data_IF_179441482675
#
_entry.id   IF_179441482675
#
_cell.length_a   1.000
_cell.length_b   1.000
_cell.length_c   1.000
_cell.angle_alpha   90.00
_cell.angle_beta   90.00
_cell.angle_gamma   90.00
#
_symmetry.space_group_name_H-M   'P 1'
#
loop_
_entity.id
_entity.type
_entity.pdbx_description
1 polymer ?
#
# COMPACT_ATOMS: atom_id res chain seq x y z
N UNK A 1 -8.85 -27.92 -8.08
CA UNK A 1 -8.36 -26.39 -7.37
C UNK A 1 -8.76 -25.81 -8.67
N UNK A 2 -9.64 -25.02 -8.42
CA UNK A 2 -10.59 -23.73 -9.21
C UNK A 2 -10.60 -22.18 -8.84
N UNK A 3 -9.88 -22.18 -7.15
CA UNK A 3 -9.76 -20.96 -6.65
C UNK A 3 -9.16 -19.70 -6.98
N UNK A 4 -7.77 -20.30 -7.88
CA UNK A 4 -6.52 -19.86 -7.86
C UNK A 4 -6.72 -18.33 -8.37
N UNK A 5 -7.26 -18.16 -9.74
CA UNK A 5 -6.38 -17.04 -10.32
C UNK A 5 -7.47 -16.08 -9.84
N UNK A 6 -8.79 -16.29 -9.88
CA UNK A 6 -9.53 -14.83 -9.08
C UNK A 6 -9.36 -14.46 -8.24
N UNK A 7 -9.08 -15.13 -7.14
CA UNK A 7 -8.58 -14.74 -5.80
C UNK A 7 -7.10 -13.75 -5.78
N UNK A 8 -6.44 -14.76 -6.74
CA UNK A 8 -5.26 -13.71 -6.15
C UNK A 8 -4.81 -12.88 -7.18
N UNK A 9 -5.77 -12.59 -8.14
CA UNK A 9 -6.02 -11.49 -8.93
C UNK A 9 -6.72 -10.48 -7.88
N UNK A 10 -7.74 -10.74 -7.20
CA UNK A 10 -8.43 -9.55 -6.38
C UNK A 10 -7.05 -9.14 -5.24
N UNK A 11 -6.41 -10.33 -4.31
CA UNK A 11 -4.97 -9.86 -3.40
C UNK A 11 -4.36 -9.26 -4.03
N UNK A 12 -4.18 -9.01 -5.35
CA UNK A 12 -2.68 -8.51 -5.86
C UNK A 12 -3.53 -6.92 -5.83
N UNK A 13 -4.58 -6.95 -6.46
CA UNK A 13 -5.35 -5.56 -6.19
C UNK A 13 -5.58 -5.02 -5.19
N UNK A 14 -6.01 -5.55 -4.07
CA UNK A 14 -5.91 -5.12 -3.11
C UNK A 14 -5.03 -5.01 -2.46
N UNK A 15 -3.33 -5.18 -2.66
CA UNK A 15 -2.44 -5.17 -2.00
C UNK A 15 -1.81 -3.65 -2.55
N UNK A 16 -2.20 -3.58 -3.71
CA UNK A 16 -1.65 -2.28 -5.07
C UNK A 16 -2.79 -1.21 -4.09
N UNK A 17 -4.00 -1.39 -4.31
CA UNK A 17 -4.30 -0.18 -3.48
C UNK A 17 -4.45 0.37 -2.49
N UNK A 18 -3.77 -0.72 -1.38
CA UNK A 18 -3.41 -0.38 0.45
C UNK A 18 -2.03 0.34 -0.14
N UNK A 19 -0.61 0.00 -1.08
CA UNK A 19 0.31 0.92 -1.25
C UNK A 19 0.21 2.41 -2.24
N UNK A 20 -0.63 2.04 -2.73
CA UNK A 20 -1.37 3.65 -3.39
C UNK A 20 -1.57 4.87 -2.14
N UNK A 21 -2.73 4.49 -1.07
CA UNK A 21 -2.66 4.85 -0.18
C UNK A 21 -1.54 5.37 0.86
N UNK A 22 -0.33 4.58 0.73
CA UNK A 22 0.87 4.96 1.58
C UNK A 22 1.56 5.49 0.52
N UNK A 23 1.71 5.46 -0.07
CA UNK A 23 2.25 6.89 -1.39
C UNK A 23 1.64 7.69 -1.57
N UNK A 24 0.29 8.03 -1.33
CA UNK A 24 -0.60 9.24 -1.77
C UNK A 24 -0.05 10.03 -0.11
N UNK A 25 0.06 9.05 0.78
CA UNK A 25 0.26 10.09 1.64
C UNK A 25 1.94 10.67 2.12
N UNK A 26 2.63 9.38 1.93
CA UNK A 26 4.48 10.16 1.37
C UNK A 26 4.23 11.55 0.93
N UNK A 27 3.45 11.50 -0.55
CA UNK A 27 3.97 12.66 -1.60
C UNK A 27 3.44 13.43 -1.33
N UNK A 28 1.80 13.23 -0.38
CA UNK A 28 1.25 14.89 0.30
C UNK A 28 1.93 15.46 1.53
N UNK A 29 2.84 14.97 1.70
CA UNK A 29 3.56 15.27 2.82
C UNK A 29 5.24 16.20 2.73
N UNK A 30 5.83 15.19 1.45
CA UNK A 30 6.93 15.77 0.69
C UNK A 30 6.14 17.23 -0.20
N UNK A 31 4.93 17.16 -0.73
CA UNK A 31 4.56 18.02 -1.02
C UNK A 31 4.38 19.27 -0.01
N UNK A 32 3.76 19.38 1.12
CA UNK A 32 3.84 20.44 1.82
C UNK A 32 5.37 21.25 2.23
N UNK A 33 6.52 20.14 2.66
CA UNK A 33 7.53 19.79 2.66
C UNK A 33 8.08 21.17 1.90
N UNK A 34 8.19 20.74 0.57
CA UNK A 34 9.10 21.41 -0.56
C UNK A 34 8.23 22.91 -1.03
N UNK A 35 7.31 23.21 -0.54
CA UNK A 35 6.83 24.95 -0.26
C UNK A 35 7.91 26.17 0.36
N UNK A 36 8.98 25.09 0.96
CA UNK A 36 10.33 25.90 1.54
C UNK A 36 11.66 26.29 0.66
N UNK A 37 11.63 25.23 -0.48
CA UNK A 37 12.46 25.44 -1.39
C UNK A 37 12.81 26.37 -2.86
N UNK A 38 13.74 27.03 -3.27
CA UNK A 38 13.56 27.67 -4.21
C UNK A 38 13.26 27.48 -5.44
N UNK A 39 12.56 26.03 -5.62
CA UNK A 39 12.11 25.00 -7.19
C UNK A 39 10.97 24.11 -6.85
N UNK A 40 10.16 24.79 -5.06
CA UNK A 40 9.16 24.56 -5.12
C UNK A 40 7.93 24.04 -5.80
N UNK A 41 7.90 25.27 -6.99
CA UNK A 41 6.52 25.20 -8.05
C UNK A 41 7.11 24.04 -8.63
N UNK A 42 8.19 23.65 -9.24
CA UNK A 42 8.72 22.42 -10.24
C UNK A 42 8.20 21.53 -9.53
N UNK A 43 8.71 21.28 -8.95
CA UNK A 43 8.56 19.59 -8.21
C UNK A 43 7.41 19.74 -7.80
N UNK A 44 7.09 20.45 -7.31
CA UNK A 44 5.06 20.79 -6.42
C UNK A 44 4.62 20.24 -8.03
N UNK A 45 4.29 20.85 -9.09
CA UNK A 45 3.57 20.44 -9.67
C UNK A 45 3.93 19.13 -10.42
N UNK A 46 5.09 18.57 -10.70
CA UNK A 46 5.21 16.97 -10.99
C UNK A 46 4.86 16.15 -9.94
N UNK A 47 4.71 16.51 -8.15
CA UNK A 47 4.02 15.64 -7.40
C UNK A 47 2.87 15.52 -7.31
N UNK A 48 2.25 16.76 -7.71
CA UNK A 48 0.48 17.32 -7.62
C UNK A 48 0.14 15.81 -9.39
N UNK A 49 0.64 16.06 -10.28
CA UNK A 49 0.66 15.25 -11.36
C UNK A 49 0.60 13.73 -11.06
N UNK A 50 1.58 13.19 -9.85
CA UNK A 50 2.04 11.58 -9.89
C UNK A 50 1.11 11.62 -8.72
N UNK A 51 0.29 12.21 -8.01
CA UNK A 51 -0.58 12.28 -7.16
C UNK A 51 -2.10 12.33 -7.61
N UNK A 52 -2.24 13.08 -9.04
CA UNK A 52 -3.43 12.92 -9.95
C UNK A 52 -3.63 11.40 -10.20
N UNK A 53 -2.62 10.59 -10.88
CA UNK A 53 -2.27 9.75 -11.50
C UNK A 53 -2.95 8.92 -10.77
N UNK A 54 -1.99 8.60 -9.31
CA UNK A 54 -2.67 7.63 -8.31
C UNK A 54 -4.17 7.53 -7.59
N UNK A 55 -4.43 8.65 -8.16
CA UNK A 55 -6.24 9.02 -7.30
C UNK A 55 -7.28 8.45 -8.36
N UNK A 56 -6.34 8.67 -10.12
CA UNK A 56 -7.40 7.94 -10.97
C UNK A 56 -7.43 6.34 -10.67
N UNK A 57 -6.39 5.81 -10.81
CA UNK A 57 -5.73 4.27 -9.95
C UNK A 57 -6.40 3.80 -9.18
N UNK A 58 -6.62 4.55 -8.04
CA UNK A 58 -7.59 3.91 -7.12
C UNK A 58 -8.71 4.20 -7.13
N UNK A 59 -9.33 5.13 -8.16
CA UNK A 59 -10.79 5.10 -7.84
C UNK A 59 -10.96 3.67 -8.84
N UNK A 60 -10.14 3.09 -9.97
CA UNK A 60 -10.18 2.32 -11.06
C UNK A 60 -10.32 1.15 -10.20
N UNK A 61 -9.10 1.02 -9.05
CA UNK A 61 -9.68 -0.14 -8.24
C UNK A 61 -10.75 -0.16 -7.32
N UNK A 62 -11.07 0.82 -6.67
CA UNK A 62 -12.62 1.21 -6.07
C UNK A 62 -14.02 0.53 -6.99
N UNK A 63 -13.53 0.95 -8.23
CA UNK A 63 -14.49 0.41 -9.13
C UNK A 63 -14.51 -1.41 -9.24
N UNK A 64 -13.15 -1.32 -9.68
CA UNK A 64 -12.95 -2.99 -9.39
C UNK A 64 -13.91 -3.90 -8.44
N UNK A 65 -13.33 -3.42 -6.81
CA UNK A 65 -13.77 -3.78 -5.73
C UNK A 65 -15.17 -4.44 -5.76
N UNK A 66 -16.11 -2.77 -6.31
CA UNK A 66 -17.43 -2.61 -5.71
C UNK A 66 -18.43 -3.79 -6.56
N UNK A 67 -17.59 -4.35 -7.85
CA UNK A 67 -18.10 -5.25 -8.78
C UNK A 67 -17.73 -6.35 -8.89
N UNK A 68 -16.72 -6.63 -8.18
CA UNK A 68 -16.24 -8.15 -7.37
C UNK A 68 -17.23 -8.68 -6.14
N UNK A 69 -17.87 -10.08 -6.51
CA UNK A 69 -18.55 -10.69 -5.50
C UNK A 69 -17.65 -10.25 -4.01
N UNK A 70 -16.58 -10.37 -3.86
CA UNK A 70 -15.90 -10.24 -2.50
C UNK A 70 -16.59 -8.72 -1.97
N UNK A 71 -17.50 -9.48 -1.27
CA UNK A 71 -18.08 -8.23 0.22
C UNK A 71 -17.08 -8.75 1.21
N UNK A 72 -16.21 -7.73 1.55
CA UNK A 72 -15.10 -7.57 2.43
C UNK A 72 -16.15 -7.41 3.88
N UNK A 73 -16.07 -8.82 4.36
CA UNK A 73 -16.67 -9.12 5.69
C UNK A 73 -15.98 -9.02 6.44
N UNK A 74 -14.73 -9.10 6.46
CA UNK A 74 -13.83 -8.68 7.64
C UNK A 74 -12.50 -7.90 7.27
N UNK A 75 -12.03 -7.46 8.22
CA UNK A 75 -10.40 -6.67 8.42
C UNK A 75 -9.89 -7.32 9.67
N UNK A 76 -9.80 -8.46 9.87
CA UNK A 76 -8.49 -8.99 11.21
C UNK A 76 -7.42 -8.40 10.96
N UNK A 77 -7.14 -6.95 11.86
CA UNK A 77 -5.77 -6.06 12.16
C UNK A 77 -5.52 -7.37 13.46
N UNK A 78 -4.76 -8.62 12.81
CA UNK A 78 -3.56 -9.47 13.99
C UNK A 78 -2.56 -8.47 14.40
N UNK A 79 -2.78 -8.10 15.95
CA UNK A 79 -1.86 -7.67 16.43
C UNK A 79 -0.68 -8.34 16.86
N UNK A 80 0.46 -7.98 16.38
CA UNK A 80 1.67 -8.46 16.68
C UNK A 80 2.13 -9.33 16.26
N UNK A 81 3.48 -9.16 14.90
CA UNK A 81 4.68 -9.98 14.56
C UNK A 81 4.98 -8.55 15.31
N UNK A 82 5.52 -8.96 16.78
CA UNK A 82 6.42 -8.86 17.62
C UNK A 82 7.86 -9.69 16.88
N UNK A 83 8.40 -9.37 16.37
CA UNK A 83 9.91 -9.89 15.94
C UNK A 83 10.35 -9.83 17.28
N UNK A 84 10.67 -11.52 18.28
CA UNK A 84 11.65 -11.63 19.25
C UNK A 84 12.53 -12.02 18.27
N UNK A 85 13.90 -11.70 18.32
CA UNK A 85 14.63 -12.59 17.72
C UNK A 85 15.04 -13.51 18.53
N UNK A 86 14.23 -14.81 18.06
CA UNK A 86 15.13 -15.92 18.49
C UNK A 86 16.42 -16.35 18.23
N UNK A 87 17.08 -16.03 19.47
CA UNK A 87 18.58 -16.62 18.89
C UNK A 87 18.66 -17.95 19.02
N UNK A 88 18.83 -18.76 18.35
CA UNK A 88 19.54 -20.02 17.99
C UNK A 88 20.78 -20.39 17.70
N UNK A 89 21.61 -20.02 18.47
CA UNK A 89 22.93 -21.18 18.07
C UNK A 89 23.28 -22.09 19.81
N UNK A 90 22.61 -23.34 19.60
CA UNK A 90 22.90 -24.45 20.47
C UNK A 90 24.69 -24.59 19.67
N UNK A 91 25.26 -25.26 21.03
CA UNK A 91 26.39 -25.87 20.98
C UNK A 91 26.54 -26.93 22.33
N UNK A 92 26.07 -27.47 22.28
CA UNK A 92 26.15 -28.44 23.42
C UNK A 92 27.58 -29.33 22.82
N UNK A 93 28.28 -30.01 24.17
CA UNK A 93 28.95 -30.93 24.76
C UNK A 93 29.48 -31.09 25.58
N UNK A 94 29.33 -31.75 26.60
CA UNK A 94 30.33 -33.03 27.37
C UNK A 94 31.66 -31.98 27.84
#
# INVERSE_FOLDING_TARGET
MLLDDGHQEFMLKLKRYVHLEVLLSALSRDRKQLSHLKMADVYGWMIDQVMDRILKDMTELRGYFRRSPGEIIEIKQEPGIAMYPTSTKDIGRK
#
